data_IF_920517700688
#
_entry.id   IF_920517700688
#
_cell.length_a   1.000
_cell.length_b   1.000
_cell.length_c   1.000
_cell.angle_alpha   90.00
_cell.angle_beta   90.00
_cell.angle_gamma   90.00
#
_symmetry.space_group_name_H-M   'P 1'
#
loop_
_entity.id
_entity.type
_entity.pdbx_description
1 polymer ?
#
# COMPACT_ATOMS: atom_id res chain seq x y z
N UNK A 1 -27.93 11.00 -20.74
CA UNK A 1 -26.68 11.34 -19.70
C UNK A 1 -26.48 9.63 -19.28
N UNK A 2 -25.35 8.97 -20.25
CA UNK A 2 -24.61 7.55 -20.10
C UNK A 2 -24.03 7.81 -18.46
N UNK A 3 -24.68 7.44 -17.41
CA UNK A 3 -24.72 7.23 -16.29
C UNK A 3 -23.88 5.78 -15.92
N UNK A 4 -22.85 6.30 -15.49
CA UNK A 4 -21.92 4.88 -15.65
C UNK A 4 -19.92 4.55 -15.86
N UNK A 5 -19.51 3.98 -15.40
CA UNK A 5 -17.89 3.81 -15.65
C UNK A 5 -17.75 3.19 -17.07
N UNK A 6 -17.40 3.96 -18.06
CA UNK A 6 -17.36 3.52 -19.69
C UNK A 6 -15.93 2.66 -19.64
N UNK A 7 -16.12 1.81 -20.41
CA UNK A 7 -14.89 1.11 -20.57
C UNK A 7 -14.55 1.41 -21.97
N UNK A 8 -13.27 1.88 -21.91
CA UNK A 8 -12.43 2.26 -22.70
C UNK A 8 -11.42 1.37 -22.65
N UNK A 9 -10.95 0.62 -24.07
CA UNK A 9 -9.92 -0.12 -24.30
C UNK A 9 -8.56 0.58 -24.39
N UNK A 10 -8.05 0.87 -23.46
CA UNK A 10 -6.63 1.14 -23.21
C UNK A 10 -5.89 1.70 -24.21
N UNK A 11 -5.28 2.35 -25.19
CA UNK A 11 -4.24 2.79 -25.91
C UNK A 11 -3.18 2.42 -24.57
N UNK A 12 -1.77 2.01 -25.44
CA UNK A 12 -0.78 1.51 -25.12
C UNK A 12 0.49 2.81 -24.42
N UNK A 13 -0.66 3.49 -23.97
CA UNK A 13 0.30 4.65 -22.72
C UNK A 13 0.00 4.94 -21.54
N UNK A 14 -0.89 4.13 -21.02
CA UNK A 14 -1.08 4.36 -19.52
C UNK A 14 0.47 3.83 -18.83
N UNK A 15 1.04 4.05 -17.81
CA UNK A 15 2.15 3.89 -17.30
C UNK A 15 2.07 2.60 -16.52
N UNK A 16 0.30 1.91 -16.87
CA UNK A 16 0.29 0.79 -15.96
C UNK A 16 -0.62 -0.14 -17.29
N UNK A 17 0.01 -1.26 -16.94
CA UNK A 17 -0.70 -2.33 -17.73
C UNK A 17 -2.28 -2.48 -16.96
N UNK A 18 -3.42 -2.51 -17.55
CA UNK A 18 -4.44 -3.05 -16.91
C UNK A 18 -6.01 -2.59 -17.52
N UNK A 19 -6.96 -3.39 -17.50
CA UNK A 19 -7.98 -2.57 -17.82
C UNK A 19 -8.64 -1.31 -17.46
N UNK A 20 -9.32 -0.20 -18.30
CA UNK A 20 -9.05 1.12 -18.15
C UNK A 20 -10.93 1.24 -18.59
N UNK A 21 -11.21 2.15 -16.96
CA UNK A 21 -12.41 2.59 -17.05
C UNK A 21 -12.46 3.78 -16.37
N UNK A 22 -13.36 4.96 -17.27
CA UNK A 22 -13.44 6.61 -17.36
C UNK A 22 -15.21 6.76 -16.92
N UNK A 23 -15.00 7.79 -15.84
CA UNK A 23 -16.18 7.86 -15.46
C UNK A 23 -15.97 9.73 -15.09
N UNK A 24 -16.23 10.12 -16.10
CA UNK A 24 -15.68 11.99 -16.48
C UNK A 24 -14.08 12.08 -16.27
N UNK A 25 -13.95 12.85 -15.23
CA UNK A 25 -12.35 13.07 -15.01
C UNK A 25 -11.92 11.87 -14.34
N UNK A 26 -12.52 11.13 -13.51
CA UNK A 26 -11.78 9.96 -12.86
C UNK A 26 -11.65 8.55 -13.78
N UNK A 27 -10.44 8.33 -13.55
CA UNK A 27 -10.28 6.96 -13.93
C UNK A 27 -10.01 5.72 -13.29
N UNK A 28 -10.26 4.34 -13.40
CA UNK A 28 -10.31 3.47 -12.92
C UNK A 28 -9.35 2.12 -13.71
N UNK A 29 -8.27 2.04 -13.06
CA UNK A 29 -7.00 0.82 -13.96
C UNK A 29 -7.78 -0.34 -13.04
N UNK A 30 -8.28 -1.61 -13.67
CA UNK A 30 -8.20 -2.56 -13.10
C UNK A 30 -6.67 -3.81 -13.69
N UNK A 31 -6.30 -4.00 -12.46
CA UNK A 31 -4.57 -5.09 -12.62
C UNK A 31 -4.45 -5.80 -11.67
N UNK A 32 -4.02 -7.11 -12.54
CA UNK A 32 -3.50 -7.91 -11.46
C UNK A 32 -2.41 -8.45 -11.35
N UNK A 33 -1.51 -7.70 -12.34
CA UNK A 33 -0.26 -7.47 -11.98
C UNK A 33 0.52 -6.24 -12.21
N UNK A 34 1.74 -5.75 -12.48
CA UNK A 34 2.72 -4.78 -12.01
C UNK A 34 1.85 -4.51 -10.67
N UNK A 35 1.68 -4.86 -9.66
CA UNK A 35 1.71 -3.80 -8.09
C UNK A 35 2.90 -3.09 -7.98
N UNK A 36 4.04 -3.32 -8.28
CA UNK A 36 5.49 -2.79 -7.97
C UNK A 36 5.21 -1.30 -8.99
N UNK A 37 5.01 -1.20 -9.90
CA UNK A 37 4.20 0.05 -10.64
C UNK A 37 2.88 0.79 -10.74
N UNK A 38 2.18 0.16 -10.10
CA UNK A 38 0.91 0.54 -9.86
C UNK A 38 1.51 1.83 -7.62
N UNK A 39 2.77 0.69 -7.47
CA UNK A 39 2.76 1.36 -5.78
C UNK A 39 3.79 2.40 -6.19
N UNK A 40 4.44 2.51 -7.14
CA UNK A 40 5.42 3.84 -7.49
C UNK A 40 4.75 4.87 -8.01
N UNK A 41 3.62 4.72 -8.65
CA UNK A 41 3.07 5.56 -8.90
C UNK A 41 1.88 6.41 -8.06
N UNK A 42 1.24 5.57 -7.49
CA UNK A 42 -0.02 5.72 -6.32
C UNK A 42 0.80 6.77 -5.15
N UNK A 43 -0.32 7.86 -5.04
CA UNK A 43 0.44 8.78 -3.69
C UNK A 43 -0.25 8.55 -2.43
N UNK A 44 -1.06 7.80 -1.74
CA UNK A 44 -1.86 6.54 -1.23
C UNK A 44 -2.00 5.42 -1.78
N UNK A 45 -2.15 4.61 -0.21
CA UNK A 45 -2.91 3.17 -0.47
C UNK A 45 -4.48 2.94 0.30
N UNK A 46 -5.30 2.09 -0.51
CA UNK A 46 -6.27 1.55 0.49
C UNK A 46 -5.65 0.17 0.44
N UNK A 47 -5.49 -0.53 1.85
CA UNK A 47 -4.58 -1.75 1.48
C UNK A 47 -5.26 -3.02 2.73
N UNK A 48 -5.34 -3.88 2.36
CA UNK A 48 -6.16 -5.21 2.90
C UNK A 48 -5.70 -6.39 2.77
N UNK A 49 -4.42 -6.08 2.68
CA UNK A 49 -3.13 -7.06 2.40
C UNK A 49 -1.86 -6.82 3.22
N UNK A 50 -1.42 -8.03 4.21
CA UNK A 50 -0.07 -7.73 5.09
C UNK A 50 1.28 -7.13 4.05
N UNK A 51 1.73 -7.97 3.13
CA UNK A 51 2.46 -7.28 2.56
C UNK A 51 2.69 -6.65 1.78
N UNK A 52 1.73 -6.04 1.06
CA UNK A 52 1.49 -4.88 0.75
C UNK A 52 1.35 -3.31 0.97
N UNK A 53 0.90 -3.48 2.22
CA UNK A 53 0.55 -2.87 3.07
C UNK A 53 2.06 -2.24 3.84
N UNK A 54 2.93 -3.15 3.78
CA UNK A 54 4.20 -3.22 4.44
C UNK A 54 5.11 -2.67 3.33
N UNK A 55 5.12 -2.62 2.21
CA UNK A 55 5.75 -2.25 0.49
C UNK A 55 5.71 -0.38 0.94
N UNK A 56 4.10 -0.45 0.25
CA UNK A 56 3.45 1.28 0.82
C UNK A 56 4.32 1.75 2.06
N UNK A 57 4.37 1.25 3.33
CA UNK A 57 4.71 1.77 4.45
C UNK A 57 6.51 2.07 3.99
N UNK A 58 7.15 1.03 3.39
CA UNK A 58 8.80 1.19 3.17
C UNK A 58 9.01 2.13 2.04
N UNK A 59 8.06 2.43 1.39
CA UNK A 59 7.61 3.35 -0.15
C UNK A 59 7.80 4.85 0.50
N UNK A 60 7.15 4.98 2.21
CA UNK A 60 6.71 6.56 2.53
C UNK A 60 5.60 7.00 2.46
N UNK A 61 5.01 5.82 2.00
CA UNK A 61 3.69 5.98 1.65
C UNK A 61 2.29 5.96 2.75
N UNK A 62 1.44 6.81 2.60
CA UNK A 62 -0.09 6.86 3.55
C UNK A 62 -0.90 5.52 3.56
N UNK A 63 -0.88 4.36 4.07
CA UNK A 63 -1.98 3.47 3.96
C UNK A 63 -3.34 3.72 4.65
N UNK A 64 -4.41 3.07 4.23
CA UNK A 64 -5.66 3.31 4.79
C UNK A 64 -6.23 2.12 4.70
N UNK A 65 -6.23 1.70 5.76
CA UNK A 65 -6.77 0.26 6.05
C UNK A 65 -8.34 0.22 7.01
N UNK A 66 -9.03 -0.63 6.99
CA UNK A 66 -10.65 -1.02 7.64
C UNK A 66 -10.45 -2.56 7.69
N UNK A 67 -10.86 -3.44 8.75
CA UNK A 67 -11.84 -4.47 9.11
C UNK A 67 -12.35 -5.13 7.97
N UNK A 68 -12.12 -6.47 7.34
CA UNK A 68 -12.35 -7.49 6.39
C UNK A 68 -13.77 -8.18 7.49
N UNK A 69 -14.70 -8.11 6.92
CA UNK A 69 -15.57 -9.47 7.17
C UNK A 69 -15.38 -10.58 8.06
N UNK A 70 -14.16 -11.03 6.89
CA UNK A 70 -13.80 -13.01 6.74
C UNK A 70 -12.89 -13.39 7.63
N UNK A 71 -11.98 -14.27 7.94
CA UNK A 71 -11.22 -14.52 8.75
C UNK A 71 -9.75 -14.27 8.29
N UNK A 72 -9.60 -14.04 6.91
CA UNK A 72 -8.34 -13.08 6.41
C UNK A 72 -7.90 -11.82 7.06
N UNK A 73 -8.41 -11.23 7.39
CA UNK A 73 -8.10 -9.62 7.39
C UNK A 73 -9.12 -8.89 9.12
N UNK A 74 -8.82 -9.36 10.16
CA UNK A 74 -9.83 -9.10 11.13
C UNK A 74 -9.39 -7.78 11.61
N UNK A 75 -10.33 -7.49 12.69
CA UNK A 75 -10.02 -6.04 13.50
C UNK A 75 -8.29 -6.28 14.38
N UNK A 76 -8.56 -7.45 15.12
CA UNK A 76 -7.66 -8.19 15.73
C UNK A 76 -6.02 -7.65 14.94
N UNK A 77 -6.09 -8.70 13.48
CA UNK A 77 -4.93 -8.01 12.61
C UNK A 77 -4.71 -6.97 12.49
N UNK A 78 -5.69 -6.32 11.86
CA UNK A 78 -6.04 -4.47 11.45
C UNK A 78 -5.39 -3.79 12.60
N UNK A 79 -5.74 -4.02 14.09
CA UNK A 79 -5.08 -3.09 14.92
C UNK A 79 -3.47 -3.68 15.11
N UNK A 80 -3.25 -4.65 15.40
CA UNK A 80 -1.73 -5.32 15.43
C UNK A 80 -1.02 -4.52 14.57
N UNK A 81 -0.99 -4.84 13.12
CA UNK A 81 -0.69 -4.34 12.12
C UNK A 81 -0.64 -2.62 12.18
N UNK A 82 -1.41 -2.06 12.41
CA UNK A 82 -1.28 -0.41 12.49
C UNK A 82 -0.08 -0.07 13.73
N UNK A 83 -0.67 -0.86 14.91
CA UNK A 83 0.83 -0.51 15.96
C UNK A 83 2.17 -1.09 15.91
N UNK A 84 2.19 -1.71 14.89
CA UNK A 84 3.90 -2.51 14.28
C UNK A 84 4.35 -1.51 13.49
N UNK A 85 3.14 -1.03 12.02
CA UNK A 85 3.75 -0.02 11.41
C UNK A 85 3.37 1.62 11.92
N UNK A 86 2.87 1.80 12.66
CA UNK A 86 2.56 2.79 12.76
C UNK A 86 1.96 4.24 12.25
N UNK A 87 2.17 5.68 12.09
CA UNK A 87 1.79 6.36 11.75
C UNK A 87 1.61 6.87 10.55
N UNK A 88 1.96 5.67 9.43
CA UNK A 88 2.17 5.29 8.27
C UNK A 88 1.00 4.46 7.71
N UNK A 89 0.20 3.72 9.05
CA UNK A 89 -1.25 3.10 8.51
C UNK A 89 -2.35 3.76 9.68
N UNK A 90 -3.34 4.07 8.84
CA UNK A 90 -4.69 4.56 9.44
C UNK A 90 -5.45 3.86 9.22
N UNK A 91 -6.19 2.91 10.58
CA UNK A 91 -7.45 2.21 10.52
C UNK A 91 -8.87 3.11 10.80
N UNK A 92 -9.64 2.53 9.69
CA UNK A 92 -10.97 3.11 9.89
C UNK A 92 -11.72 2.22 10.30
N UNK A 93 -12.97 2.03 11.15
CA UNK A 93 -13.98 1.05 11.28
C UNK A 93 -14.56 0.38 10.76
N UNK A 94 -15.31 1.49 9.15
CA UNK A 94 -16.02 1.04 7.79
C UNK A 94 -15.32 1.39 6.67
N UNK A 95 -15.45 0.87 5.59
CA UNK A 95 -15.00 1.47 4.60
C UNK A 95 -15.42 3.01 4.16
N UNK A 96 -16.49 3.06 4.20
CA UNK A 96 -17.15 4.21 3.89
C UNK A 96 -16.62 5.97 4.56
N UNK A 97 -15.36 5.25 5.36
CA UNK A 97 -14.95 6.53 6.57
C UNK A 97 -13.41 6.55 5.88
N UNK A 98 -13.14 5.52 4.66
CA UNK A 98 -12.19 6.11 4.18
C UNK A 98 -11.76 7.23 3.43
N UNK A 99 -13.02 7.72 2.49
CA UNK A 99 -13.02 9.00 2.03
C UNK A 99 -12.71 10.30 3.01
N UNK A 100 -13.49 10.40 3.97
CA UNK A 100 -13.12 11.51 5.19
C UNK A 100 -11.72 11.10 5.94
N UNK A 101 -11.28 10.13 5.96
CA UNK A 101 -9.46 9.89 6.47
C UNK A 101 -8.96 10.50 5.56
N UNK A 102 -8.86 10.09 4.32
CA UNK A 102 -7.81 10.22 3.15
C UNK A 102 -8.42 12.19 2.79
N UNK A 103 -9.75 12.74 3.20
CA UNK A 103 -9.63 14.06 3.02
C UNK A 103 -8.47 14.54 4.36
N UNK A 104 -9.05 14.02 5.68
CA UNK A 104 -8.12 14.32 7.09
C UNK A 104 -6.56 14.70 6.60
N UNK A 105 -6.26 13.42 6.13
CA UNK A 105 -4.75 13.49 5.50
C UNK A 105 -4.28 14.13 4.64
N UNK A 106 -4.80 14.33 3.31
CA UNK A 106 -4.69 15.65 2.65
C UNK A 106 -4.80 16.85 3.16
N UNK A 107 -5.54 17.64 4.17
CA UNK A 107 -5.20 18.74 4.99
C UNK A 107 -4.33 19.05 5.97
N UNK A 108 -3.30 18.40 5.62
CA UNK A 108 -1.99 17.70 6.97
C UNK A 108 -1.15 17.69 6.27
N UNK A 109 -0.33 18.22 4.91
CA UNK A 109 0.53 18.12 4.21
C UNK A 109 1.76 17.53 5.34
N UNK A 110 2.10 18.16 6.79
CA UNK A 110 3.27 17.95 7.58
C UNK A 110 3.25 16.49 7.53
N UNK A 111 1.85 16.02 7.43
CA UNK A 111 1.83 13.96 7.77
C UNK A 111 2.98 13.66 6.74
N UNK A 112 2.60 13.89 5.26
CA UNK A 112 3.81 13.36 4.21
C UNK A 112 5.01 12.50 5.16
N UNK A 113 5.52 13.94 5.41
CA UNK A 113 7.04 14.07 5.86
C UNK A 113 7.67 12.38 6.98
N UNK A 114 6.63 13.02 8.42
CA UNK A 114 6.69 11.80 9.08
C UNK A 114 6.60 10.93 8.62
N UNK A 115 5.23 10.36 7.76
CA UNK A 115 5.13 9.00 7.74
C UNK A 115 6.24 8.59 6.46
N UNK A 116 6.61 9.13 5.56
CA UNK A 116 8.11 8.76 5.21
C UNK A 116 9.16 8.51 5.95
N UNK A 117 9.39 9.48 6.75
CA UNK A 117 10.70 8.79 8.26
C UNK A 117 10.14 7.81 8.71
N UNK A 118 9.20 7.23 9.17
CA UNK A 118 8.67 6.61 10.19
C UNK A 118 8.53 4.97 9.07
N UNK A 119 8.46 4.98 8.09
CA UNK A 119 8.87 4.25 6.71
C UNK A 119 9.62 3.86 7.00
N UNK A 120 10.77 4.28 6.62
CA UNK A 120 12.39 4.11 6.83
C UNK A 120 12.78 3.67 7.52
N UNK A 121 12.58 4.20 9.15
CA UNK A 121 12.63 3.62 10.31
C UNK A 121 11.86 2.26 10.96
N UNK A 122 10.87 1.87 10.20
CA UNK A 122 10.31 0.63 10.38
C UNK A 122 10.40 -0.68 9.95
N UNK A 123 10.64 -0.23 8.26
CA UNK A 123 11.42 -1.18 7.27
C UNK A 123 12.87 -1.26 6.89
N UNK A 124 13.52 -0.29 6.86
CA UNK A 124 14.55 -0.14 7.28
C UNK A 124 15.22 0.24 5.93
N UNK A 125 16.61 -0.04 5.46
CA UNK A 125 17.11 0.46 4.49
C UNK A 125 17.00 -1.24 3.54
N UNK A 126 17.09 -1.04 2.26
CA UNK A 126 16.86 -2.81 1.35
C UNK A 126 18.02 -3.71 1.43
N UNK A 127 17.96 -4.73 1.17
CA UNK A 127 18.82 -5.51 1.19
C UNK A 127 18.94 -6.81 2.74
N UNK A 128 17.58 -6.69 3.02
CA UNK A 128 17.39 -7.71 4.20
C UNK A 128 17.63 -9.14 3.76
N UNK A 129 17.17 -9.46 2.64
CA UNK A 129 17.00 -10.49 2.26
C UNK A 129 18.88 -10.90 2.04
N UNK A 130 19.61 -10.10 1.17
CA UNK A 130 20.85 -10.56 1.21
C UNK A 130 21.90 -10.69 3.18
N UNK A 131 21.45 -9.65 3.69
CA UNK A 131 21.71 -9.59 5.30
C UNK A 131 21.64 -10.68 5.94
N UNK A 132 20.23 -11.60 5.77
CA UNK A 132 19.93 -12.65 5.98
C UNK A 132 20.97 -13.77 5.66
N UNK A 133 20.62 -13.76 4.11
CA UNK A 133 21.51 -14.48 3.85
C UNK A 133 23.11 -15.12 3.71
N UNK A 134 23.59 -14.08 3.98
CA UNK A 134 25.17 -13.48 4.69
C UNK A 134 25.39 -13.92 6.21
N UNK A 135 24.25 -13.83 6.70
CA UNK A 135 24.41 -14.70 8.28
C UNK A 135 24.12 -15.86 8.33
N UNK A 136 23.33 -16.73 7.34
CA UNK A 136 23.57 -17.33 7.23
C UNK A 136 24.66 -18.67 6.70
N UNK A 137 24.99 -18.19 5.84
CA UNK A 137 26.39 -18.78 5.43
C UNK A 137 27.41 -18.71 6.37
N UNK A 138 27.22 -17.13 7.31
CA UNK A 138 28.58 -17.43 8.04
C UNK A 138 28.25 -18.49 9.21
N UNK A 139 27.45 -18.52 9.65
CA UNK A 139 26.48 -19.48 10.72
C UNK A 139 27.06 -21.08 10.63
N UNK A 140 26.75 -21.42 9.00
CA UNK A 140 26.86 -22.66 8.80
C UNK A 140 27.61 -22.64 8.18
N UNK A 141 28.84 -22.01 8.47
CA UNK A 141 30.11 -22.66 7.51
C UNK A 141 30.08 -23.91 7.40
N UNK A 142 30.20 -25.04 6.36
CA UNK A 142 30.05 -26.11 6.40
C UNK A 142 31.56 -26.45 6.08
N UNK A 143 31.95 -26.97 7.26
CA UNK A 143 33.59 -27.84 7.47
C UNK A 143 33.72 -29.16 6.25
N UNK A 144 33.64 -28.67 5.19
CA UNK A 144 34.70 -29.62 4.66
C UNK A 144 35.55 -30.55 4.43
#
# INVERSE_FOLDING_TARGET
PQCGWQIEQGKKTDKLEGKNYQKGFNKLILSQNNNYQAFMLADIAIALAGTATEQFVGLGKPVFTFPGKGPQFTYRFAEAQTRLLGISVTLVDKPREIGQAVANFLAQPYLAELIAQNGRQRMGLPGAAERIADYIKSRFRFKG
#
